data_IF_166990996440
#
_entry.id   IF_166990996440
#
_cell.length_a   1.000
_cell.length_b   1.000
_cell.length_c   1.000
_cell.angle_alpha   90.00
_cell.angle_beta   90.00
_cell.angle_gamma   90.00
#
_symmetry.space_group_name_H-M   'P 1'
#
loop_
_entity.id
_entity.type
_entity.pdbx_description
1 polymer ?
#
# COMPACT_ATOMS: atom_id res chain seq x y z
N UNK A 1 -29.31 39.57 43.71
CA UNK A 1 -28.85 39.85 42.33
C UNK A 1 -27.58 39.65 41.95
N UNK A 2 -27.63 38.46 41.45
CA UNK A 2 -26.08 38.39 41.01
C UNK A 2 -25.99 38.30 39.61
N UNK A 3 -24.91 39.42 39.14
CA UNK A 3 -24.47 39.20 37.57
C UNK A 3 -24.05 37.98 37.26
N UNK A 4 -24.40 37.90 35.83
CA UNK A 4 -24.54 36.84 35.11
C UNK A 4 -23.04 37.22 34.17
N UNK A 5 -21.91 36.36 34.74
CA UNK A 5 -20.58 36.28 34.14
C UNK A 5 -20.99 35.71 32.55
N UNK A 6 -20.84 36.63 31.55
CA UNK A 6 -20.64 35.80 30.19
C UNK A 6 -19.59 35.83 30.05
N UNK A 7 -19.64 34.43 29.41
CA UNK A 7 -18.22 33.54 28.85
C UNK A 7 -17.56 34.60 28.11
N UNK A 8 -16.29 35.47 27.94
CA UNK A 8 -15.83 35.88 27.36
C UNK A 8 -15.48 34.88 25.87
N UNK A 9 -15.87 35.12 24.80
CA UNK A 9 -15.64 34.63 23.84
C UNK A 9 -14.16 34.43 23.59
N UNK A 10 -13.75 33.15 23.77
CA UNK A 10 -12.09 33.06 23.16
C UNK A 10 -12.26 33.33 21.68
N UNK A 11 -11.63 34.31 21.52
CA UNK A 11 -11.27 34.78 19.95
C UNK A 11 -10.39 33.27 19.34
N UNK A 12 -11.23 32.14 19.28
CA UNK A 12 -10.78 31.03 18.70
C UNK A 12 -9.23 30.78 17.96
N UNK A 13 -8.33 30.26 18.46
CA UNK A 13 -6.70 29.84 18.10
C UNK A 13 -7.02 29.72 16.50
N UNK A 14 -7.70 29.66 16.09
CA UNK A 14 -8.48 28.58 14.85
C UNK A 14 -9.11 29.93 13.91
N UNK A 15 -9.17 31.40 14.36
CA UNK A 15 -9.77 32.26 13.27
C UNK A 15 -8.58 33.83 12.53
N UNK A 16 -7.33 33.48 13.63
CA UNK A 16 -6.35 34.58 13.20
C UNK A 16 -5.39 33.87 12.45
N UNK A 17 -4.69 34.13 11.51
CA UNK A 17 -3.95 33.52 10.17
C UNK A 17 -3.00 33.24 11.46
N UNK A 18 -2.19 34.67 11.54
CA UNK A 18 -0.94 34.37 12.17
C UNK A 18 -0.69 33.67 13.24
N UNK A 19 -1.88 32.87 13.65
CA UNK A 19 -1.22 31.78 14.66
C UNK A 19 -1.37 30.32 14.59
N UNK A 20 -2.76 30.25 13.40
CA UNK A 20 -3.03 28.57 12.46
C UNK A 20 -2.20 28.53 11.93
N UNK A 21 -1.82 29.83 10.57
CA UNK A 21 -0.87 29.23 9.43
C UNK A 21 0.18 28.81 10.06
N UNK A 22 1.06 28.94 10.47
CA UNK A 22 2.76 28.50 11.50
C UNK A 22 2.00 27.20 11.61
N UNK A 23 1.02 26.94 12.29
CA UNK A 23 0.51 25.72 12.94
C UNK A 23 0.38 24.50 11.85
N UNK A 24 -0.93 24.98 10.72
CA UNK A 24 -0.55 24.37 9.62
C UNK A 24 0.41 24.04 8.74
N UNK A 25 1.66 24.68 8.25
CA UNK A 25 2.82 24.94 7.81
C UNK A 25 3.87 23.46 8.73
N UNK A 26 3.82 23.36 9.73
CA UNK A 26 4.24 22.78 10.60
C UNK A 26 3.95 21.41 10.31
N UNK A 27 2.39 21.01 10.43
CA UNK A 27 1.76 19.71 9.72
C UNK A 27 1.93 19.35 8.69
N UNK A 28 1.64 19.99 7.51
CA UNK A 28 2.09 20.14 6.21
C UNK A 28 3.55 18.90 5.90
N UNK A 29 4.55 19.63 6.70
CA UNK A 29 5.74 19.29 6.74
C UNK A 29 5.78 17.70 7.49
N UNK A 30 5.42 18.03 8.76
CA UNK A 30 5.47 16.19 9.01
C UNK A 30 4.37 15.13 8.29
N UNK A 31 3.49 16.18 7.38
CA UNK A 31 3.00 15.04 6.40
C UNK A 31 3.63 14.65 5.37
N UNK A 32 4.22 15.73 4.86
CA UNK A 32 5.21 15.29 3.75
C UNK A 32 6.45 14.50 4.46
N UNK A 33 6.63 14.43 5.08
CA UNK A 33 8.11 13.55 5.81
C UNK A 33 7.48 12.14 6.17
N UNK A 34 5.91 11.83 6.21
CA UNK A 34 5.52 10.73 6.40
C UNK A 34 5.42 10.45 5.21
N UNK A 35 5.03 11.14 4.25
CA UNK A 35 4.25 10.44 2.90
C UNK A 35 5.97 10.13 1.93
N UNK A 36 6.75 10.94 2.01
CA UNK A 36 8.18 10.49 1.40
C UNK A 36 8.97 9.48 2.31
N UNK A 37 8.76 8.97 2.97
CA UNK A 37 9.07 7.67 3.98
C UNK A 37 8.38 6.51 3.71
N UNK A 38 7.33 7.07 3.62
CA UNK A 38 5.82 5.96 2.75
C UNK A 38 7.03 5.42 1.71
N UNK A 39 6.75 6.42 0.43
CA UNK A 39 7.71 6.62 -0.78
C UNK A 39 8.54 5.40 -0.84
N UNK A 40 9.58 6.07 0.03
CA UNK A 40 11.02 4.97 0.36
C UNK A 40 10.25 3.61 0.55
N UNK A 41 9.69 3.68 1.46
CA UNK A 41 9.52 1.78 1.85
C UNK A 41 8.67 1.27 0.43
N UNK A 42 7.93 2.11 -0.40
CA UNK A 42 7.37 1.42 -1.62
C UNK A 42 7.78 1.24 -2.56
N UNK A 43 9.24 2.59 -2.72
CA UNK A 43 10.51 1.33 -4.19
C UNK A 43 10.87 -0.16 -3.33
N UNK A 44 11.38 0.19 -1.83
CA UNK A 44 11.94 -0.91 -1.48
C UNK A 44 11.27 -2.39 -1.36
N UNK A 45 9.78 -2.21 -1.42
CA UNK A 45 8.93 -3.21 -1.48
C UNK A 45 9.02 -3.36 -2.42
N UNK A 46 8.71 -2.82 -3.93
CA UNK A 46 8.68 -2.96 -5.92
C UNK A 46 10.19 -3.85 -5.77
N UNK A 47 11.57 -3.16 -5.29
CA UNK A 47 12.61 -3.95 -5.40
C UNK A 47 12.89 -5.34 -4.65
N UNK A 48 11.84 -5.84 -4.03
CA UNK A 48 11.48 -7.00 -2.81
C UNK A 48 10.88 -7.56 -3.67
N UNK A 49 10.48 -7.97 -4.68
CA UNK A 49 8.46 -8.20 -5.15
C UNK A 49 9.60 -8.83 -6.34
N UNK A 50 10.61 -7.70 -6.92
CA UNK A 50 11.55 -8.24 -8.14
C UNK A 50 12.30 -9.34 -7.51
N UNK A 51 13.14 -8.90 -6.75
CA UNK A 51 13.62 -10.02 -5.68
C UNK A 51 13.39 -11.28 -5.47
N UNK A 52 12.25 -11.34 -5.50
CA UNK A 52 11.61 -12.51 -4.60
C UNK A 52 11.99 -12.66 -2.91
N UNK A 53 12.09 -11.94 -2.11
CA UNK A 53 12.42 -12.05 -1.16
C UNK A 53 11.55 -11.67 0.03
N UNK A 54 10.85 -12.93 -0.18
CA UNK A 54 9.11 -12.75 0.38
C UNK A 54 9.26 -12.62 2.26
N UNK A 55 10.44 -13.04 2.54
CA UNK A 55 10.65 -12.64 4.35
C UNK A 55 11.13 -11.07 4.39
N UNK A 56 11.53 -10.91 4.00
CA UNK A 56 12.03 -8.92 3.64
C UNK A 56 11.03 -8.32 3.48
N UNK A 57 10.42 -8.86 2.41
CA UNK A 57 8.87 -8.17 1.92
C UNK A 57 7.79 -8.13 2.67
N UNK A 58 7.21 -9.18 4.00
CA UNK A 58 6.69 -9.33 4.87
C UNK A 58 7.36 -8.19 6.59
N UNK A 59 8.42 -7.33 6.49
CA UNK A 59 9.08 -6.74 7.34
C UNK A 59 9.12 -5.34 6.85
N UNK A 60 8.87 -4.95 5.68
CA UNK A 60 8.60 -4.08 5.23
C UNK A 60 6.83 -3.53 4.86
N UNK A 61 6.24 -4.50 4.91
CA UNK A 61 4.74 -4.68 4.96
C UNK A 61 4.86 -3.99 6.46
N UNK A 62 5.10 -4.27 7.33
CA UNK A 62 4.63 -4.17 8.63
C UNK A 62 5.38 -2.91 9.34
N UNK A 63 6.43 -2.45 8.48
CA UNK A 63 6.99 -0.62 8.54
C UNK A 63 5.67 -0.01 8.10
N UNK A 64 5.73 -0.26 6.95
CA UNK A 64 4.48 0.59 5.81
C UNK A 64 3.42 0.72 6.51
N UNK A 65 2.48 -0.39 7.43
CA UNK A 65 1.20 -0.27 8.11
C UNK A 65 1.44 0.69 9.80
N UNK A 66 2.47 0.31 10.23
CA UNK A 66 2.89 1.40 11.37
C UNK A 66 2.53 3.24 10.80
N UNK A 67 3.63 3.21 9.62
CA UNK A 67 3.25 4.76 9.08
C UNK A 67 2.45 4.81 8.23
N UNK A 68 1.26 4.64 8.00
CA UNK A 68 -0.04 4.08 7.85
C UNK A 68 -0.99 4.95 8.60
N UNK A 69 -0.75 4.09 10.09
CA UNK A 69 -1.40 4.49 11.18
C UNK A 69 -1.16 5.46 11.79
N UNK A 70 0.54 6.22 11.94
CA UNK A 70 0.72 7.56 11.56
C UNK A 70 0.17 8.44 10.82
N UNK A 71 0.57 8.17 9.85
CA UNK A 71 -0.24 9.25 8.88
C UNK A 71 -2.14 9.49 9.09
N UNK A 72 -2.68 8.46 9.61
CA UNK A 72 -4.16 8.14 9.93
C UNK A 72 -4.70 9.13 11.14
N UNK A 73 -3.32 8.86 11.90
CA UNK A 73 -3.45 9.93 13.66
C UNK A 73 -3.11 11.54 13.00
N UNK A 74 -2.15 11.41 11.81
CA UNK A 74 -1.80 13.32 11.75
C UNK A 74 -3.12 13.77 10.84
N UNK A 75 -3.83 12.85 10.03
CA UNK A 75 -4.96 13.59 9.22
C UNK A 75 -5.86 14.16 9.95
N UNK A 76 -5.90 12.98 11.27
CA UNK A 76 -7.13 13.85 11.85
C UNK A 76 -6.65 15.35 12.80
N UNK A 77 -5.12 15.76 12.96
CA UNK A 77 -4.68 16.66 13.62
C UNK A 77 -4.64 18.10 12.22
N UNK A 78 -5.00 17.69 11.02
CA UNK A 78 -5.36 18.51 9.74
C UNK A 78 -6.54 18.85 9.65
N UNK A 79 -7.42 17.56 10.25
CA UNK A 79 -8.96 17.81 10.20
C UNK A 79 -9.88 19.10 10.01
N UNK A 80 -9.22 19.72 11.27
CA UNK A 80 -9.78 20.96 11.63
C UNK A 80 -9.65 22.18 10.44
N UNK A 81 -8.46 22.34 9.82
CA UNK A 81 -8.37 23.02 8.71
C UNK A 81 -8.70 22.92 7.36
N UNK A 82 -8.82 21.68 6.69
CA UNK A 82 -9.30 20.80 5.57
C UNK A 82 -10.76 20.98 6.03
N UNK A 83 -11.08 21.09 6.65
CA UNK A 83 -13.06 20.73 6.92
C UNK A 83 -13.33 22.59 6.96
N UNK A 84 -12.83 23.48 7.59
CA UNK A 84 -13.12 24.72 7.37
C UNK A 84 -11.94 25.78 6.46
N UNK A 85 -11.41 24.88 5.39
CA UNK A 85 -10.45 25.80 4.80
C UNK A 85 -10.94 27.00 3.35
N UNK A 86 -11.78 26.41 3.19
CA UNK A 86 -12.76 27.48 2.25
C UNK A 86 -13.24 28.87 2.91
N UNK A 87 -13.29 28.93 3.96
CA UNK A 87 -13.42 29.81 4.84
C UNK A 87 -12.07 30.60 5.24
N UNK A 88 -11.18 29.66 5.57
CA UNK A 88 -10.16 30.58 6.69
C UNK A 88 -8.78 30.61 4.89
N UNK A 89 -9.65 29.97 3.47
CA UNK A 89 -8.06 30.62 2.64
C UNK A 89 -8.52 32.42 2.43
N UNK A 90 -9.80 32.66 2.27
CA UNK A 90 -9.77 34.20 2.21
C UNK A 90 -9.08 35.15 3.13
N UNK A 91 -8.97 34.80 4.10
CA UNK A 91 -8.36 35.62 5.11
C UNK A 91 -6.96 35.76 5.37
N UNK A 92 -6.04 34.50 4.63
CA UNK A 92 -4.64 34.31 4.66
C UNK A 92 -3.89 35.16 4.06
N UNK A 93 -2.87 35.91 4.45
CA UNK A 93 -2.25 36.90 4.01
C UNK A 93 -1.18 36.29 2.83
N UNK A 94 -1.14 36.85 1.93
CA UNK A 94 0.03 36.66 0.99
C UNK A 94 1.18 36.06 1.49
N UNK A 95 1.62 36.56 2.43
CA UNK A 95 3.13 36.04 2.56
C UNK A 95 3.13 34.07 3.47
N UNK A 96 1.69 34.03 4.06
CA UNK A 96 1.29 32.55 4.13
C UNK A 96 0.55 31.85 2.90
N UNK A 97 0.24 32.43 2.34
CA UNK A 97 -0.24 31.36 1.01
C UNK A 97 0.91 31.05 0.14
N UNK A 98 2.17 31.79 0.08
CA UNK A 98 3.09 31.53 -0.62
C UNK A 98 3.98 30.57 -0.01
N UNK A 99 3.55 30.41 1.57
CA UNK A 99 4.40 29.17 2.57
C UNK A 99 3.57 27.89 2.23
N UNK A 100 2.61 28.30 2.26
CA UNK A 100 1.63 26.77 2.26
C UNK A 100 1.38 26.06 0.86
N UNK A 101 0.89 27.10 -0.35
CA UNK A 101 1.02 26.27 -1.24
C UNK A 101 1.88 25.90 -2.06
N UNK A 102 3.28 25.49 -1.72
CA UNK A 102 4.13 24.78 -2.36
C UNK A 102 4.01 23.41 -1.80
N UNK A 103 3.95 23.94 -0.08
CA UNK A 103 3.39 22.13 0.53
C UNK A 103 2.29 21.01 0.29
N UNK A 104 1.29 22.08 0.15
CA UNK A 104 -0.19 21.25 -0.43
C UNK A 104 0.42 20.77 -1.91
N UNK A 105 1.05 21.40 -2.81
CA UNK A 105 1.43 21.04 -4.32
C UNK A 105 2.42 19.55 -3.82
N UNK A 106 3.23 19.49 -3.19
CA UNK A 106 3.90 18.30 -3.03
C UNK A 106 3.68 17.32 -2.12
N UNK A 107 2.75 17.83 -1.13
CA UNK A 107 1.87 16.52 -0.66
C UNK A 107 0.73 15.86 -1.63
N UNK A 108 0.48 16.53 -2.60
CA UNK A 108 -0.52 16.03 -3.32
C UNK A 108 0.44 15.73 -4.14
N UNK A 109 1.56 15.70 -4.88
CA UNK A 109 2.57 15.00 -5.35
C UNK A 109 2.83 13.60 -5.02
N UNK A 110 3.37 13.66 -3.92
CA UNK A 110 3.64 12.02 -3.54
C UNK A 110 2.70 11.25 -3.01
N UNK A 111 1.06 11.92 -2.51
CA UNK A 111 0.10 11.01 -2.66
C UNK A 111 -0.17 10.37 -3.96
N UNK A 112 -0.11 11.16 -4.79
CA UNK A 112 -0.35 10.32 -6.54
C UNK A 112 0.37 9.63 -6.91
N UNK A 113 1.90 9.67 -6.57
CA UNK A 113 2.95 8.75 -6.73
C UNK A 113 2.98 7.83 -5.96
N UNK A 114 2.79 8.04 -4.69
CA UNK A 114 2.17 6.34 -3.78
C UNK A 114 1.22 5.75 -4.29
N UNK A 115 0.40 6.05 -5.01
CA UNK A 115 -0.94 5.26 -5.27
C UNK A 115 -1.09 4.48 -6.24
N UNK A 116 0.00 5.11 -7.42
CA UNK A 116 0.27 4.87 -8.61
C UNK A 116 1.12 3.33 -8.71
N UNK A 117 2.44 4.05 -7.68
CA UNK A 117 3.38 2.76 -7.09
C UNK A 117 2.94 1.17 -6.81
N UNK A 118 1.92 1.36 -5.24
CA UNK A 118 0.75 0.73 -4.97
C UNK A 118 -0.32 0.03 -6.23
N UNK A 119 -0.65 0.58 -6.94
CA UNK A 119 -1.64 -0.26 -8.37
C UNK A 119 -0.21 -1.17 -8.68
N UNK A 120 0.36 -0.46 -9.33
CA UNK A 120 1.31 -1.27 -10.18
C UNK A 120 2.00 -2.44 -9.32
N UNK A 121 2.51 -2.44 -7.80
CA UNK A 121 3.29 -3.49 -7.28
C UNK A 121 1.54 -4.86 -6.96
N UNK A 122 0.50 -4.22 -6.99
CA UNK A 122 -0.49 -5.48 -6.50
C UNK A 122 -0.65 -6.48 -7.60
N UNK A 123 -0.59 -5.65 -8.85
CA UNK A 123 -0.65 -6.19 -10.02
C UNK A 123 0.56 -7.22 -10.40
N UNK A 124 1.79 -6.74 -10.36
CA UNK A 124 2.57 -7.54 -10.39
C UNK A 124 2.68 -8.91 -9.29
N UNK A 125 2.03 -8.61 -7.90
CA UNK A 125 2.33 -9.47 -6.85
C UNK A 125 0.96 -10.89 -7.67
N UNK A 126 0.03 -10.21 -7.90
CA UNK A 126 -1.24 -10.75 -8.64
C UNK A 126 -0.18 -11.49 -9.83
N UNK A 127 0.15 -11.37 -10.78
CA UNK A 127 0.60 -11.81 -11.69
C UNK A 127 1.65 -13.17 -11.15
N UNK A 128 2.28 -12.76 -10.50
CA UNK A 128 3.43 -13.63 -9.86
C UNK A 128 3.01 -14.74 -9.16
N UNK A 129 1.46 -14.24 -8.44
CA UNK A 129 0.95 -15.61 -7.75
C UNK A 129 0.20 -16.67 -8.96
N UNK A 130 -0.56 -15.81 -9.91
CA UNK A 130 -0.97 -16.59 -11.41
C UNK A 130 -0.41 -17.73 -11.72
N UNK A 131 1.18 -17.34 -11.97
CA UNK A 131 2.23 -17.75 -12.63
C UNK A 131 2.92 -18.92 -11.81
N UNK A 132 2.97 -18.53 -9.79
CA UNK A 132 3.05 -19.92 -9.41
C UNK A 132 1.56 -20.98 -9.19
N UNK A 133 0.64 -20.28 -9.33
CA UNK A 133 -0.20 -21.12 -9.10
C UNK A 133 -0.21 -21.79 -10.61
N UNK A 134 0.23 -21.71 -11.72
CA UNK A 134 0.35 -22.66 -12.82
C UNK A 134 0.89 -23.65 -13.12
N UNK A 135 2.32 -23.18 -12.85
CA UNK A 135 3.12 -24.06 -12.46
C UNK A 135 2.88 -25.32 -11.50
N UNK A 136 2.29 -25.04 -10.27
CA UNK A 136 1.68 -26.18 -9.44
C UNK A 136 0.98 -26.78 -10.43
N UNK A 137 -0.09 -25.98 -10.64
CA UNK A 137 -0.69 -27.02 -11.93
C UNK A 137 -0.42 -28.19 -12.75
N UNK A 138 0.87 -27.71 -13.30
CA UNK A 138 1.68 -28.17 -14.50
C UNK A 138 2.10 -29.43 -14.04
N UNK A 139 3.02 -29.00 -12.93
CA UNK A 139 3.80 -30.17 -11.66
C UNK A 139 3.05 -31.58 -11.27
N UNK A 140 1.61 -31.17 -11.18
CA UNK A 140 0.32 -32.47 -10.52
C UNK A 140 0.12 -32.92 -12.01
N UNK A 141 -0.03 -32.33 -12.49
CA UNK A 141 -0.57 -33.17 -14.12
C UNK A 141 0.76 -33.74 -14.51
N UNK A 142 1.91 -33.17 -14.49
CA UNK A 142 3.08 -34.70 -14.53
C UNK A 142 3.06 -35.86 -13.64
N UNK A 143 2.99 -35.11 -12.16
CA UNK A 143 3.23 -36.46 -11.36
C UNK A 143 1.91 -37.27 -11.80
N UNK A 144 0.67 -36.71 -12.31
CA UNK A 144 -0.80 -37.87 -12.82
C UNK A 144 -0.34 -38.75 -13.84
N UNK A 145 0.21 -38.27 -14.81
CA UNK A 145 0.82 -38.95 -16.57
C UNK A 145 2.36 -39.70 -15.73
N UNK A 146 3.00 -39.55 -15.22
CA UNK A 146 4.02 -40.56 -14.35
C UNK A 146 3.04 -41.43 -14.04
N UNK A 147 2.60 -41.37 -12.81
CA UNK A 147 2.00 -42.49 -11.91
C UNK A 147 0.91 -43.39 -12.95
N UNK A 148 0.43 -42.91 -14.33
CA UNK A 148 -0.30 -43.70 -14.87
C UNK A 148 0.40 -44.39 -16.19
N UNK A 149 1.38 -44.21 -16.17
CA UNK A 149 2.50 -45.28 -16.96
C UNK A 149 3.45 -45.74 -16.29
N UNK A 150 3.44 -45.63 -14.78
CA UNK A 150 3.84 -46.23 -14.42
C UNK A 150 3.31 -47.85 -13.44
N UNK A 151 1.71 -47.56 -13.54
CA UNK A 151 1.15 -48.70 -13.34
C UNK A 151 0.39 -49.64 -14.29
N UNK A 152 0.51 -48.94 -15.19
CA UNK A 152 0.27 -49.78 -16.56
C UNK A 152 1.05 -50.98 -15.96
N UNK A 153 0.03 -52.34 -15.67
CA UNK A 153 0.67 -53.42 -15.92
C UNK A 153 1.75 -54.27 -16.58
N UNK A 154 2.77 -54.32 -16.85
CA UNK A 154 3.75 -54.84 -17.63
C UNK A 154 3.22 -56.30 -18.11
N UNK A 155 2.42 -56.23 -19.03
CA UNK A 155 1.71 -57.59 -19.45
C UNK A 155 3.04 -58.47 -19.67
N UNK A 156 2.95 -59.21 -18.47
CA UNK A 156 3.36 -60.74 -18.41
C UNK A 156 3.01 -61.10 -19.59
N UNK A 157 4.36 -61.40 -20.81
CA UNK A 157 3.92 -62.16 -22.17
C UNK A 157 3.69 -63.35 -21.65
N UNK A 158 2.24 -63.83 -21.99
CA UNK A 158 1.54 -65.01 -21.94
C UNK A 158 2.25 -65.15 -23.34
N UNK A 159 3.04 -66.31 -23.23
CA UNK A 159 3.88 -66.73 -23.88
C UNK A 159 3.15 -67.54 -25.05
N UNK A 160 2.89 -67.41 -25.87
CA UNK A 160 2.12 -67.70 -27.57
C UNK A 160 2.62 -69.30 -27.46
N UNK A 161 1.85 -69.98 -26.83
CA UNK A 161 2.26 -71.70 -26.84
C UNK A 161 1.53 -71.85 -27.69
N UNK A 162 2.24 -72.34 -29.27
CA UNK A 162 1.57 -73.18 -30.25
C UNK A 162 2.00 -74.61 -30.07
N UNK A 163 0.69 -75.03 -29.84
CA UNK A 163 0.78 -76.56 -29.75
C UNK A 163 0.83 -76.53 -31.40
N UNK A 164 1.98 -77.25 -31.78
CA UNK A 164 2.05 -78.13 -33.06
C UNK A 164 0.83 -79.43 -32.64
N UNK A 165 0.12 -79.60 -33.93
CA UNK A 165 -0.77 -80.43 -34.31
C UNK A 165 0.33 -81.11 -35.60
N UNK A 166 1.22 -82.64 -35.09
CA UNK A 166 1.57 -83.54 -35.90
C UNK A 166 1.52 -84.70 -35.09
N UNK A 167 1.28 -85.86 -35.31
CA UNK A 167 0.35 -86.97 -36.45
C UNK A 167 0.58 -88.09 -35.90
#
# INVERSE_FOLDING_TARGET
>A
MTPARSPQSGVSAHTDPEVWAPRLARLLDDAIALYERLDELAQRQADLIESGDHDALLGVLGERQGLVDRITAHAADLDPFTSQWSALEPTLPQQHRETLRPRLERLGELMRKIVQRDEADHHRLAAMRDAAAKDLASIDRSQRATNAYSNQPSSKSTTPRFQDRTG
#
